data_IF_307148762283
#
_entry.id   IF_307148762283
#
_cell.length_a   1.000
_cell.length_b   1.000
_cell.length_c   1.000
_cell.angle_alpha   90.00
_cell.angle_beta   90.00
_cell.angle_gamma   90.00
#
_symmetry.space_group_name_H-M   'P 1'
#
loop_
_entity.id
_entity.type
_entity.pdbx_description
1 polymer ?
#
# COMPACT_ATOMS: atom_id res chain seq x y z
N UNK A 1 -9.93 -5.85 8.92
CA UNK A 1 -10.31 -6.61 7.58
C UNK A 1 -10.26 -5.43 6.58
N UNK A 2 -8.97 -4.79 6.19
CA UNK A 2 -8.95 -3.59 4.89
C UNK A 2 -9.95 -3.32 4.09
N UNK A 3 -10.49 -2.27 4.12
CA UNK A 3 -11.61 -1.49 3.64
C UNK A 3 -12.00 -2.19 2.67
N UNK A 4 -12.44 -3.21 2.00
CA UNK A 4 -12.86 -3.35 0.45
C UNK A 4 -14.40 -2.98 0.21
N UNK A 5 -14.53 -2.40 -0.60
CA UNK A 5 -15.87 -2.04 -1.23
C UNK A 5 -15.97 -2.45 -2.72
N UNK A 6 -17.71 -2.69 -3.07
CA UNK A 6 -17.55 -3.10 -4.38
C UNK A 6 -17.66 -1.90 -5.59
N UNK A 7 -17.30 -2.06 -6.75
CA UNK A 7 -16.94 -0.90 -7.82
C UNK A 7 -15.92 -0.08 -6.66
N UNK A 8 -14.95 -0.10 -6.61
CA UNK A 8 -13.87 0.97 -6.09
C UNK A 8 -13.38 0.83 -7.63
N UNK A 9 -12.57 2.24 -7.48
CA UNK A 9 -11.89 2.63 -8.64
C UNK A 9 -10.42 2.10 -8.84
N UNK A 10 -9.58 1.86 -9.69
CA UNK A 10 -8.67 1.73 -9.57
C UNK A 10 -7.62 1.91 -8.96
N UNK A 11 -7.50 3.30 -8.53
CA UNK A 11 -6.74 3.97 -7.55
C UNK A 11 -6.68 3.51 -6.30
N UNK A 12 -8.34 3.11 -5.78
CA UNK A 12 -8.55 2.89 -4.34
C UNK A 12 -8.14 1.53 -3.97
N UNK A 13 -8.51 1.01 -5.29
CA UNK A 13 -7.97 -0.73 -5.20
C UNK A 13 -6.85 -0.97 -4.92
N UNK A 14 -5.30 -0.03 -5.76
CA UNK A 14 -4.02 -0.43 -5.95
C UNK A 14 -3.71 -0.07 -4.09
N UNK A 15 -4.34 1.45 -3.85
CA UNK A 15 -4.07 1.77 -2.43
C UNK A 15 -4.63 1.13 -1.38
N UNK A 16 -5.38 -0.15 -1.70
CA UNK A 16 -6.11 -0.77 -0.61
C UNK A 16 -4.80 -2.05 -0.62
N UNK A 17 -4.57 -2.58 -2.11
CA UNK A 17 -3.40 -3.12 -1.86
C UNK A 17 -2.35 -2.94 -1.28
N UNK A 18 -1.83 -1.93 -1.60
CA UNK A 18 -0.48 -1.43 -0.86
C UNK A 18 -0.49 -1.29 0.83
N UNK A 19 -1.48 -1.20 1.13
CA UNK A 19 -2.11 -1.23 2.85
C UNK A 19 -2.05 -2.39 3.38
N UNK A 20 -3.21 -3.73 2.55
CA UNK A 20 -2.97 -4.90 3.07
C UNK A 20 -1.29 -5.55 2.66
N UNK A 21 -0.30 -5.48 1.70
CA UNK A 21 0.74 -5.97 1.74
C UNK A 21 1.33 -5.20 2.90
N UNK A 22 1.57 -4.33 3.04
CA UNK A 22 1.90 -4.08 4.80
C UNK A 22 1.70 -4.22 5.42
N UNK A 23 0.42 -4.21 6.35
CA UNK A 23 -0.13 -4.94 6.97
C UNK A 23 0.27 -6.37 7.23
N UNK A 24 0.69 -7.12 6.31
CA UNK A 24 0.97 -8.51 6.23
C UNK A 24 1.98 -8.39 6.79
N UNK A 25 3.22 -8.04 5.60
CA UNK A 25 4.52 -7.24 6.09
C UNK A 25 4.89 -7.30 7.23
N UNK A 26 4.07 -6.74 8.31
CA UNK A 26 4.04 -5.99 9.85
C UNK A 26 4.05 -7.86 10.77
N UNK A 27 3.29 -8.28 10.36
CA UNK A 27 2.78 -9.83 10.87
C UNK A 27 3.82 -10.62 10.47
N UNK A 28 4.39 -10.83 9.49
CA UNK A 28 5.12 -11.84 8.72
C UNK A 28 6.19 -11.46 8.27
N UNK A 29 7.86 -11.69 8.72
CA UNK A 29 8.90 -11.11 8.76
C UNK A 29 9.28 -12.04 6.91
N UNK A 30 8.64 -12.82 6.49
CA UNK A 30 8.91 -13.25 5.36
C UNK A 30 8.47 -13.08 3.90
N UNK A 31 7.30 -11.86 4.63
CA UNK A 31 6.51 -11.23 3.29
C UNK A 31 7.42 -10.03 3.00
N UNK A 32 7.95 -9.56 3.47
CA UNK A 32 9.10 -8.01 3.31
C UNK A 32 7.91 -6.95 2.59
N UNK A 33 7.93 -5.39 3.32
CA UNK A 33 7.43 -4.98 3.16
C UNK A 33 8.04 -3.48 2.44
N UNK A 34 7.55 -2.25 1.99
CA UNK A 34 8.47 -1.68 1.39
C UNK A 34 9.72 -0.96 1.94
N UNK A 35 10.70 -0.91 1.27
CA UNK A 35 12.08 -0.13 2.22
C UNK A 35 11.75 1.19 1.23
N UNK A 36 11.21 2.34 1.48
CA UNK A 36 11.28 3.80 1.14
C UNK A 36 12.66 4.07 1.33
N UNK A 37 13.60 3.62 2.35
CA UNK A 37 14.71 4.74 2.49
C UNK A 37 16.17 4.29 1.17
N UNK A 38 15.62 2.78 1.00
CA UNK A 38 16.19 2.11 -0.86
C UNK A 38 15.49 2.16 -1.69
N UNK A 39 13.83 2.94 -1.77
CA UNK A 39 13.30 2.93 -3.20
C UNK A 39 12.64 1.64 -3.51
N UNK A 40 12.77 0.28 -2.54
CA UNK A 40 12.45 -0.94 -3.35
C UNK A 40 10.52 -1.16 -2.90
N UNK A 41 9.61 -1.02 -3.46
CA UNK A 41 8.29 -1.36 -3.08
C UNK A 41 7.33 -2.89 -3.95
N UNK A 42 6.78 -3.45 -3.51
CA UNK A 42 6.36 -4.24 -4.04
C UNK A 42 5.88 -4.51 -5.81
N UNK A 43 5.51 -5.22 -6.36
CA UNK A 43 5.11 -4.89 -7.76
C UNK A 43 3.77 -4.72 -7.64
N UNK A 44 2.70 -4.03 -8.17
CA UNK A 44 1.60 -3.81 -8.25
C UNK A 44 0.85 -3.72 -9.55
N UNK A 45 0.57 -4.32 -10.02
CA UNK A 45 -0.44 -4.04 -11.67
C UNK A 45 -2.27 -4.35 -11.20
N UNK A 46 -2.42 -3.62 -12.49
CA UNK A 46 -3.91 -3.76 -12.27
C UNK A 46 -4.38 -4.27 -14.12
N UNK A 47 -5.21 -5.06 -14.20
CA UNK A 47 -5.51 -5.23 -15.20
C UNK A 47 -7.13 -5.39 -16.13
N UNK A 48 -7.43 -4.73 -17.01
CA UNK A 48 -8.30 -4.45 -17.17
C UNK A 48 -8.59 -4.57 -18.69
N UNK A 49 -9.71 -4.38 -19.46
CA UNK A 49 -9.86 -4.61 -21.05
C UNK A 49 -8.52 -4.27 -22.22
N UNK A 50 -8.32 -3.52 -21.26
CA UNK A 50 -6.71 -2.71 -21.94
C UNK A 50 -5.86 -3.41 -21.78
N UNK A 51 -5.50 -4.53 -21.07
CA UNK A 51 -4.78 -5.70 -20.15
C UNK A 51 -4.10 -5.10 -19.25
N UNK A 52 -2.81 -5.58 -19.29
CA UNK A 52 -2.01 -5.46 -17.98
C UNK A 52 -1.21 -4.18 -17.84
N UNK A 53 -1.20 -3.97 -16.52
CA UNK A 53 -0.31 -2.58 -16.62
C UNK A 53 0.23 -2.36 -14.82
N UNK A 54 1.36 -2.31 -14.92
CA UNK A 54 2.43 -2.28 -14.04
C UNK A 54 2.09 -0.84 -13.55
N UNK A 55 2.25 -1.08 -12.20
CA UNK A 55 2.20 0.53 -11.44
C UNK A 55 3.54 1.04 -11.07
N UNK A 56 4.04 1.91 -11.38
CA UNK A 56 5.19 2.35 -11.21
C UNK A 56 5.74 2.52 -9.98
N UNK A 57 6.69 2.78 -9.55
CA UNK A 57 7.40 3.26 -8.21
C UNK A 57 7.00 4.44 -7.63
N UNK A 58 7.14 5.56 -8.55
CA UNK A 58 6.88 6.57 -8.74
C UNK A 58 5.27 6.93 -8.00
N UNK A 59 4.56 5.79 -8.36
CA UNK A 59 2.47 5.67 -8.17
C UNK A 59 2.66 5.41 -6.70
N UNK A 60 3.56 3.98 -6.28
CA UNK A 60 3.11 3.32 -5.37
C UNK A 60 3.85 4.05 -4.38
N UNK A 61 5.03 4.91 -4.33
CA UNK A 61 5.96 5.55 -3.44
C UNK A 61 4.44 6.26 -2.22
N UNK A 62 4.19 7.11 -2.96
CA UNK A 62 2.91 7.97 -2.19
C UNK A 62 1.91 7.57 -1.83
N UNK A 63 1.90 6.11 -1.99
CA UNK A 63 0.83 5.45 -1.38
C UNK A 63 1.05 4.74 0.36
N UNK A 64 2.43 4.47 -0.12
CA UNK A 64 3.00 3.60 0.98
C UNK A 64 3.43 4.68 2.03
N UNK A 65 3.67 5.87 1.60
CA UNK A 65 3.95 7.35 2.59
C UNK A 65 3.14 7.49 3.35
N UNK A 66 1.97 7.99 2.24
CA UNK A 66 0.53 8.64 3.57
C UNK A 66 -0.07 7.41 4.35
N UNK A 67 -0.47 5.89 4.27
CA UNK A 67 -0.72 5.49 5.41
C UNK A 67 0.84 5.16 6.60
N UNK A 68 1.43 5.62 6.06
CA UNK A 68 3.02 5.10 7.29
C UNK A 68 2.83 6.52 8.09
N UNK A 69 2.81 7.40 7.00
CA UNK A 69 2.48 8.82 7.94
C UNK A 69 1.21 9.23 9.03
N UNK A 70 -0.08 8.40 8.26
CA UNK A 70 -1.56 7.80 9.39
C UNK A 70 -0.87 6.89 10.70
N UNK A 71 -0.04 6.03 10.34
CA UNK A 71 0.17 5.23 11.60
C UNK A 71 0.97 6.17 12.32
N UNK A 72 2.10 6.53 11.93
CA UNK A 72 3.14 7.69 12.93
C UNK A 72 1.78 8.63 13.84
N UNK A 73 1.02 9.11 13.23
CA UNK A 73 0.06 10.38 13.82
C UNK A 73 -0.93 9.36 14.69
N UNK A 74 -1.33 8.09 14.36
CA UNK A 74 -2.01 7.45 15.03
C UNK A 74 -1.67 6.92 17.01
N UNK A 75 -0.14 6.83 16.41
CA UNK A 75 0.75 6.57 17.34
C UNK A 75 0.79 7.71 18.31
N UNK A 76 1.34 8.77 17.70
CA UNK A 76 1.78 9.68 18.85
C UNK A 76 0.33 10.36 19.20
N UNK A 77 -0.83 10.09 18.80
CA UNK A 77 -1.78 10.77 19.70
C UNK A 77 -2.58 9.54 20.69
N UNK A 78 -2.09 8.59 21.17
CA UNK A 78 -2.62 8.14 22.03
C UNK A 78 -1.35 7.71 23.03
N UNK A 79 -0.88 8.79 23.12
CA UNK A 79 0.29 8.66 24.10
C UNK A 79 -0.48 10.54 25.03
N UNK A 80 -1.39 10.10 25.02
CA UNK A 80 -1.82 11.65 25.69
C UNK A 80 -3.19 11.11 26.44
#
# INVERSE_FOLDING_TARGET
>A
KVGFRPEMSADDAVTLACRALHEAAEVDAATGGADALRGIYPVVATITADGWLRRTDADLAPRFEAFLDEQRAMRSGGAS
#
